data_IF_574036350653
#
_entry.id   IF_574036350653
#
_cell.length_a   1.000
_cell.length_b   1.000
_cell.length_c   1.000
_cell.angle_alpha   90.00
_cell.angle_beta   90.00
_cell.angle_gamma   90.00
#
_symmetry.space_group_name_H-M   'P 1'
#
loop_
_entity.id
_entity.type
_entity.pdbx_description
1 polymer ?
#
# COMPACT_ATOMS: atom_id res chain seq x y z
N UNK A 1 -8.77 20.45 -13.28
CA UNK A 1 -7.74 19.12 -12.89
C UNK A 1 -7.79 19.54 -11.10
N UNK A 2 -8.05 19.01 -10.26
CA UNK A 2 -8.01 19.11 -9.03
C UNK A 2 -6.71 18.46 -8.95
N UNK A 3 -6.44 18.59 -7.78
CA UNK A 3 -4.65 18.90 -6.76
C UNK A 3 -4.65 16.92 -6.85
N UNK A 4 -6.14 16.83 -6.55
CA UNK A 4 -6.25 14.71 -6.49
C UNK A 4 -5.79 14.01 -7.65
N UNK A 5 -6.89 14.98 -8.61
CA UNK A 5 -6.78 14.04 -9.90
C UNK A 5 -5.47 14.40 -10.52
N UNK A 6 -4.40 15.21 -10.22
CA UNK A 6 -2.75 15.26 -10.50
C UNK A 6 -1.97 14.32 -10.39
N UNK A 7 -2.43 14.31 -8.99
CA UNK A 7 -1.59 13.23 -7.84
C UNK A 7 -1.99 12.01 -8.16
N UNK A 8 -2.86 11.63 -8.58
CA UNK A 8 -3.69 9.81 -9.46
C UNK A 8 -3.18 9.72 -10.24
N UNK A 9 -3.17 10.93 -11.49
CA UNK A 9 -2.36 10.74 -12.49
C UNK A 9 -1.04 10.60 -12.55
N UNK A 10 -0.10 10.98 -11.27
CA UNK A 10 1.30 11.04 -11.36
C UNK A 10 1.24 9.19 -10.74
N UNK A 11 0.77 8.78 -9.98
CA UNK A 11 0.62 7.69 -9.27
C UNK A 11 0.75 6.34 -10.37
N UNK A 12 -0.02 6.85 -11.07
CA UNK A 12 -0.50 5.98 -12.83
C UNK A 12 1.05 5.62 -13.17
N UNK A 13 1.03 6.95 -13.50
CA UNK A 13 2.59 6.84 -14.66
C UNK A 13 3.80 6.32 -13.66
N UNK A 14 3.73 6.41 -12.46
CA UNK A 14 5.16 5.67 -11.41
C UNK A 14 4.42 4.47 -11.43
N UNK A 15 3.27 3.85 -11.16
CA UNK A 15 2.85 2.40 -11.46
C UNK A 15 3.09 2.04 -12.61
N UNK A 16 3.29 2.62 -14.00
CA UNK A 16 3.04 1.99 -15.31
C UNK A 16 4.97 2.09 -15.43
N UNK A 17 5.66 3.08 -14.83
CA UNK A 17 6.98 2.78 -15.14
C UNK A 17 7.68 1.41 -14.23
N UNK A 18 6.89 1.32 -12.85
CA UNK A 18 7.66 -0.15 -11.65
C UNK A 18 7.05 -1.31 -12.62
N UNK A 19 5.89 -1.46 -13.61
CA UNK A 19 5.47 -2.71 -13.95
C UNK A 19 6.04 -2.42 -15.11
N UNK A 20 6.61 -1.55 -16.20
CA UNK A 20 8.05 -1.93 -17.38
C UNK A 20 9.17 -2.68 -17.25
N UNK A 21 9.67 -2.40 -15.61
CA UNK A 21 10.44 -2.89 -14.82
C UNK A 21 9.90 -4.37 -14.12
N UNK A 22 9.17 -4.70 -14.45
CA UNK A 22 9.04 -6.49 -13.96
C UNK A 22 8.90 -5.79 -12.09
N UNK A 23 8.20 -4.82 -11.92
CA UNK A 23 8.33 -4.27 -10.24
C UNK A 23 6.89 -4.22 -9.99
N UNK A 24 5.77 -4.70 -10.15
CA UNK A 24 4.07 -4.33 -10.49
C UNK A 24 4.44 -3.69 -8.66
N UNK A 25 3.29 -2.72 -8.85
CA UNK A 25 2.98 -2.22 -7.45
C UNK A 25 1.57 -2.33 -7.10
N UNK A 26 1.08 -1.75 -5.79
CA UNK A 26 0.28 -2.48 -5.23
C UNK A 26 -0.03 -0.68 -3.94
N UNK A 27 -1.02 -0.29 -4.48
CA UNK A 27 -2.21 0.71 -3.72
C UNK A 27 -1.98 0.04 -2.12
N UNK A 28 -1.62 1.08 -1.20
CA UNK A 28 -1.64 0.84 0.28
C UNK A 28 -2.22 2.05 0.93
N UNK A 29 -2.32 1.81 2.42
CA UNK A 29 -2.19 2.96 2.97
C UNK A 29 -3.70 3.39 3.02
N UNK A 30 -3.71 5.07 3.42
CA UNK A 30 -5.00 5.49 3.59
C UNK A 30 -5.82 5.59 1.80
N UNK A 31 -5.24 5.81 0.86
CA UNK A 31 -5.74 5.70 -0.24
C UNK A 31 -6.36 4.13 -0.58
N UNK A 32 -6.08 3.29 -0.25
CA UNK A 32 -6.42 1.79 -0.17
C UNK A 32 -7.84 1.86 0.82
N UNK A 33 -7.51 1.99 1.61
CA UNK A 33 -8.93 2.62 2.60
C UNK A 33 -9.67 3.10 2.24
N UNK A 34 -9.73 4.17 1.10
CA UNK A 34 -10.72 4.71 0.75
C UNK A 34 -11.54 4.15 -0.57
N UNK A 35 -10.46 3.53 -1.16
CA UNK A 35 -11.32 2.88 -1.79
C UNK A 35 -12.15 1.65 -1.24
N UNK A 36 -11.65 1.10 -0.38
CA UNK A 36 -12.90 0.17 0.22
C UNK A 36 -13.89 1.26 1.21
N UNK A 37 -14.20 2.42 1.28
CA UNK A 37 -15.22 3.07 1.57
C UNK A 37 -14.87 3.76 2.76
N UNK A 38 -13.57 3.71 3.29
CA UNK A 38 -13.31 4.38 4.74
C UNK A 38 -12.16 5.51 3.87
N UNK A 39 -12.76 6.69 4.07
CA UNK A 39 -11.96 7.80 3.32
C UNK A 39 -11.42 8.66 4.95
N UNK A 40 -10.00 8.97 4.84
CA UNK A 40 -9.47 9.42 5.83
C UNK A 40 -8.68 10.66 4.86
N UNK A 41 -7.84 11.95 5.64
CA UNK A 41 -7.25 12.87 5.30
C UNK A 41 -5.92 11.99 4.78
N UNK A 42 -5.49 12.02 3.99
CA UNK A 42 -3.89 12.01 3.28
C UNK A 42 -3.24 12.51 2.58
N UNK A 43 -1.79 13.04 2.63
CA UNK A 43 -1.33 13.83 1.68
C UNK A 43 -0.51 13.22 0.79
N UNK A 44 -0.78 11.56 0.79
CA UNK A 44 0.39 10.65 -0.27
C UNK A 44 -0.51 9.83 -0.11
N UNK A 45 0.20 9.18 -1.54
CA UNK A 45 -0.24 7.44 -1.83
C UNK A 45 1.16 6.94 -1.76
N UNK A 46 0.42 6.09 -1.01
CA UNK A 46 1.26 4.73 -1.07
C UNK A 46 1.39 3.43 -1.35
N UNK A 47 2.61 3.03 -2.17
CA UNK A 47 2.92 1.83 -3.76
C UNK A 47 3.80 0.88 -2.88
N UNK A 48 3.14 -0.14 -2.65
CA UNK A 48 3.92 -1.22 -2.12
C UNK A 48 4.96 -1.80 -2.93
N UNK A 49 6.06 -2.51 -3.12
CA UNK A 49 6.35 -3.13 -4.49
C UNK A 49 7.18 -4.41 -3.83
N UNK A 50 7.69 -5.43 -4.39
CA UNK A 50 8.87 -6.33 -4.20
C UNK A 50 10.25 -5.98 -5.08
N UNK A 51 11.13 -5.55 -4.33
CA UNK A 51 12.17 -4.53 -5.10
C UNK A 51 13.39 -4.71 -4.01
N UNK A 52 14.33 -5.23 -4.17
CA UNK A 52 15.43 -5.35 -3.12
C UNK A 52 16.04 -3.86 -3.58
N UNK A 53 17.36 -3.24 -2.37
CA UNK A 53 18.08 -1.85 -2.43
C UNK A 53 18.19 -1.99 -3.85
N UNK A 54 19.29 -2.71 -4.74
CA UNK A 54 19.91 -2.66 -6.12
C UNK A 54 18.42 -2.20 -7.01
N UNK A 55 17.70 -2.56 -6.65
CA UNK A 55 16.28 -2.70 -7.75
C UNK A 55 15.82 -1.33 -7.58
N UNK A 56 15.41 -0.80 -6.57
CA UNK A 56 14.67 0.46 -5.60
C UNK A 56 15.81 1.32 -6.29
N UNK A 57 17.16 1.47 -6.14
CA UNK A 57 18.24 2.64 -6.41
C UNK A 57 18.00 2.63 -8.16
N UNK A 58 17.67 1.51 -8.90
CA UNK A 58 17.81 1.56 -10.45
C UNK A 58 16.27 2.23 -10.95
N UNK A 59 15.30 1.83 -10.17
CA UNK A 59 14.31 2.39 -10.25
C UNK A 59 14.17 4.09 -10.21
N UNK A 60 14.71 4.38 -8.39
CA UNK A 60 15.03 6.06 -8.61
C UNK A 60 15.34 6.57 -9.92
N UNK A 61 16.92 5.94 -10.16
CA UNK A 61 17.63 6.84 -11.56
C UNK A 61 16.19 6.55 -12.75
N UNK A 62 15.57 5.70 -12.93
CA UNK A 62 14.50 5.63 -14.40
C UNK A 62 13.76 7.10 -13.89
N UNK A 63 13.17 7.33 -12.52
CA UNK A 63 12.02 7.72 -12.28
C UNK A 63 12.67 9.16 -12.04
N UNK A 64 13.94 9.51 -12.01
CA UNK A 64 14.68 10.60 -12.12
C UNK A 64 14.79 10.65 -14.03
N UNK A 65 14.75 10.30 -14.37
CA UNK A 65 15.38 10.12 -15.73
C UNK A 65 13.97 10.52 -16.96
N UNK A 66 12.68 9.98 -16.51
CA UNK A 66 11.46 9.97 -16.57
C UNK A 66 10.55 11.42 -16.14
N UNK A 67 11.86 12.69 -15.15
CA UNK A 67 11.38 13.84 -15.07
C UNK A 67 11.16 13.82 -13.42
N UNK A 68 10.52 12.78 -12.72
CA UNK A 68 10.73 13.25 -11.00
C UNK A 68 11.14 13.12 -10.54
N UNK A 69 11.25 14.40 -9.38
CA UNK A 69 11.90 14.54 -8.30
C UNK A 69 11.30 13.61 -7.25
N UNK A 70 12.64 12.50 -6.76
CA UNK A 70 12.83 11.04 -6.48
C UNK A 70 14.04 11.76 -5.39
N UNK A 71 13.75 11.09 -3.84
CA UNK A 71 14.40 10.95 -2.65
C UNK A 71 14.29 9.44 -2.36
N UNK A 72 15.32 8.82 -2.36
CA UNK A 72 15.63 7.33 -2.07
C UNK A 72 16.33 7.17 -0.84
N UNK A 73 16.16 6.73 0.53
CA UNK A 73 16.44 6.20 1.80
C UNK A 73 16.19 4.96 1.52
N UNK A 74 17.51 4.26 1.78
CA UNK A 74 17.55 2.83 1.88
C UNK A 74 17.51 2.12 3.48
N UNK A 75 17.05 1.25 3.53
CA UNK A 75 17.15 0.74 4.79
C UNK A 75 18.16 1.10 5.05
N UNK A 76 17.82 1.76 6.96
CA UNK A 76 18.79 2.16 7.74
C UNK A 76 18.55 1.52 9.13
N UNK A 77 19.47 1.10 9.60
CA UNK A 77 19.50 0.12 11.19
C UNK A 77 18.56 0.36 12.11
N UNK A 78 17.76 1.73 11.97
CA UNK A 78 16.76 2.11 12.74
C UNK A 78 15.47 2.60 12.34
N UNK A 79 15.61 2.53 10.90
CA UNK A 79 13.78 2.68 9.82
C UNK A 79 13.87 1.12 9.14
N UNK A 80 13.40 0.11 9.59
CA UNK A 80 13.95 -0.64 8.89
C UNK A 80 12.37 -1.60 7.32
N UNK A 81 11.57 -0.35 6.78
CA UNK A 81 11.28 -1.01 5.37
C UNK A 81 12.33 -1.13 4.42
N UNK A 82 12.19 -2.05 3.54
CA UNK A 82 13.52 -2.60 3.15
C UNK A 82 13.76 -1.27 1.89
N UNK A 83 13.63 -0.43 1.87
CA UNK A 83 13.95 1.18 1.29
C UNK A 83 12.35 1.64 1.16
N UNK A 84 12.75 3.00 0.83
CA UNK A 84 11.59 3.82 1.17
C UNK A 84 12.07 5.28 -0.13
N UNK A 85 11.06 5.15 -1.20
CA UNK A 85 11.29 6.27 -2.06
C UNK A 85 10.18 7.02 -1.92
N UNK A 86 10.35 8.35 -1.80
CA UNK A 86 9.53 9.66 -2.07
C UNK A 86 10.08 9.89 -3.02
N UNK A 87 8.47 10.08 -4.22
CA UNK A 87 8.36 10.76 -5.32
C UNK A 87 7.55 12.10 -4.78
N UNK A 88 8.43 13.44 -5.25
CA UNK A 88 7.76 14.78 -4.52
C UNK A 88 7.15 15.55 -6.20
N UNK A 89 5.51 15.56 -6.30
CA UNK A 89 4.99 16.82 -7.05
C UNK A 89 5.11 18.06 -6.67
N UNK A 90 4.36 18.65 -7.37
CA UNK A 90 3.93 20.03 -6.76
C UNK A 90 2.26 19.57 -6.08
N UNK A 91 1.34 18.57 -6.53
CA UNK A 91 0.52 18.45 -6.03
C UNK A 91 0.73 17.03 -4.95
N UNK A 92 1.73 16.46 -4.43
CA UNK A 92 1.53 15.61 -3.54
C UNK A 92 2.59 14.69 -3.33
N UNK A 93 2.80 13.83 -2.22
CA UNK A 93 4.21 12.77 -2.83
C UNK A 93 3.39 11.47 -2.96
N UNK A 94 4.02 10.76 -3.71
CA UNK A 94 4.06 9.27 -4.18
C UNK A 94 5.09 8.71 -3.23
N UNK A 95 4.52 7.86 -2.32
CA UNK A 95 5.78 7.36 -1.77
C UNK A 95 5.71 5.71 -2.25
N UNK A 96 7.18 4.86 -2.31
CA UNK A 96 7.34 3.37 -3.08
C UNK A 96 7.82 2.78 -1.55
N UNK A 97 7.50 1.98 -1.32
CA UNK A 97 7.60 1.08 -0.28
C UNK A 97 8.09 -0.06 -0.34
N UNK A 98 9.41 -0.90 -0.19
CA UNK A 98 9.25 -1.99 -0.24
C UNK A 98 9.38 -3.32 0.52
N UNK A 99 8.62 -4.16 0.58
CA UNK A 99 8.74 -4.96 1.57
C UNK A 99 9.18 -6.56 1.04
N UNK A 100 10.25 -6.48 -0.06
CA UNK A 100 11.05 -7.73 -0.16
C UNK A 100 11.72 -7.97 0.74
N UNK A 101 11.94 -7.88 1.69
CA UNK A 101 12.78 -8.28 2.91
C UNK A 101 12.23 -8.68 4.21
N UNK A 102 10.75 -7.99 4.09
CA UNK A 102 9.89 -7.80 5.38
C UNK A 102 8.98 -9.17 5.35
N UNK A 103 8.34 -7.97 4.71
CA UNK A 103 6.60 -8.63 4.77
C UNK A 103 6.05 -9.19 3.40
N UNK A 104 6.94 -9.81 2.63
CA UNK A 104 6.45 -10.32 1.11
C UNK A 104 5.43 -10.74 0.40
N UNK A 105 5.06 -11.83 0.74
CA UNK A 105 3.54 -12.04 1.29
C UNK A 105 2.71 -11.32 1.29
N UNK A 106 2.86 -10.49 2.08
CA UNK A 106 0.89 -10.12 1.93
C UNK A 106 1.23 -8.86 0.32
N UNK A 107 2.41 -8.69 0.14
CA UNK A 107 2.18 -8.00 -1.30
C UNK A 107 2.16 -9.32 -2.13
N UNK A 108 2.65 -10.34 -2.49
CA UNK A 108 2.53 -11.25 -3.38
C UNK A 108 1.07 -11.69 -3.16
N UNK A 109 0.72 -11.98 -2.46
CA UNK A 109 -1.14 -12.23 -2.47
C UNK A 109 -1.70 -11.05 -2.80
N UNK A 110 -1.71 -9.95 -2.41
CA UNK A 110 -2.67 -8.83 -3.61
C UNK A 110 -1.90 -8.52 -4.60
N UNK A 111 -0.91 -8.61 -5.02
CA UNK A 111 -0.58 -9.11 -6.64
C UNK A 111 -1.42 -10.07 -7.32
N UNK A 112 -1.73 -11.24 -6.74
CA UNK A 112 -2.10 -12.30 -6.88
C UNK A 112 -3.81 -11.98 -7.18
N UNK A 113 -4.30 -11.09 -6.21
CA UNK A 113 -5.85 -11.29 -5.87
C UNK A 113 -6.19 -10.46 -6.95
N UNK A 114 -7.67 -10.46 -7.22
CA UNK A 114 -8.45 -10.17 -8.18
C UNK A 114 -8.72 -8.37 -8.09
N UNK A 115 -8.66 -7.62 -8.92
CA UNK A 115 -8.07 -6.58 -8.97
C UNK A 115 -9.22 -5.63 -9.08
N UNK A 116 -9.67 -4.92 -6.96
CA UNK A 116 -10.84 -4.81 -7.04
C UNK A 116 -11.01 -3.29 -6.91
N UNK A 117 -9.93 -2.42 -8.22
CA UNK A 117 -9.97 -1.46 -8.65
C UNK A 117 -11.05 -1.49 -10.28
N UNK A 118 -11.62 -1.87 -10.47
CA UNK A 118 -12.55 -2.68 -11.52
C UNK A 118 -13.25 -0.68 -12.54
N UNK A 119 -13.97 -0.58 -11.05
CA UNK A 119 -15.06 0.66 -10.56
C UNK A 119 -14.49 2.16 -11.04
N UNK A 120 -13.09 2.48 -10.57
CA UNK A 120 -12.53 3.60 -10.71
C UNK A 120 -11.95 4.14 -12.12
N UNK A 121 -11.94 3.65 -13.00
CA UNK A 121 -11.30 3.41 -14.04
C UNK A 121 -9.98 3.77 -14.05
N UNK A 122 -9.45 4.11 -12.90
CA UNK A 122 -7.74 3.80 -12.59
C UNK A 122 -6.75 2.42 -12.75
N UNK A 123 -5.65 2.43 -13.63
CA UNK A 123 -4.82 1.22 -13.84
C UNK A 123 -4.12 0.78 -12.47
N UNK A 124 -4.39 1.36 -11.15
CA UNK A 124 -3.80 0.94 -10.18
C UNK A 124 -4.39 -0.05 -9.25
N UNK A 125 -3.69 -1.14 -8.95
CA UNK A 125 -3.75 -2.23 -8.04
C UNK A 125 -4.16 -1.45 -6.79
N UNK A 126 -5.12 -1.99 -6.10
CA UNK A 126 -5.57 -1.71 -4.79
C UNK A 126 -5.75 -2.68 -3.82
N UNK A 127 -4.76 -3.19 -2.64
CA UNK A 127 -4.73 -4.12 -1.74
C UNK A 127 -6.13 -4.65 -1.02
N UNK A 128 -6.08 -5.80 -1.44
CA UNK A 128 -7.51 -6.56 -0.75
C UNK A 128 -7.68 -6.27 0.77
N UNK A 129 -8.84 -5.87 1.26
CA UNK A 129 -9.13 -5.95 2.75
C UNK A 129 -8.14 -6.84 3.35
N UNK A 130 -8.40 -8.36 3.32
CA UNK A 130 -7.32 -9.01 3.71
C UNK A 130 -6.46 -8.80 4.13
N UNK A 131 -5.31 -8.22 3.57
CA UNK A 131 -3.60 -7.80 3.30
C UNK A 131 -3.88 -6.52 3.99
N UNK A 132 -5.35 -5.35 3.47
CA UNK A 132 -5.07 -4.14 3.78
C UNK A 132 -5.34 -4.45 5.58
N UNK A 133 -5.39 -5.55 6.44
CA UNK A 133 -5.89 -5.60 7.68
C UNK A 133 -4.59 -6.00 8.26
N UNK A 134 -3.97 -7.40 7.44
CA UNK A 134 -2.73 -8.00 7.46
C UNK A 134 -1.33 -6.62 7.82
N UNK A 135 -1.42 -5.76 6.72
CA UNK A 135 -0.44 -4.11 6.28
C UNK A 135 -0.58 -3.60 8.06
N UNK A 136 -2.30 -3.53 8.19
CA UNK A 136 -2.20 -2.47 9.50
C UNK A 136 -1.78 -3.28 10.75
N UNK A 137 -2.44 -4.60 10.78
CA UNK A 137 -2.01 -5.26 12.22
C UNK A 137 -0.15 -5.32 11.98
N UNK A 138 0.37 -5.14 10.75
CA UNK A 138 1.89 -5.69 11.12
C UNK A 138 2.26 -4.58 11.35
N UNK A 139 1.70 -3.08 10.49
CA UNK A 139 2.62 -1.72 11.43
C UNK A 139 2.26 -1.28 12.71
N UNK A 140 1.19 -1.98 13.51
CA UNK A 140 0.68 -2.13 14.54
C UNK A 140 0.47 -0.39 15.05
N UNK A 141 0.15 -0.37 16.41
CA UNK A 141 -0.64 1.00 16.67
C UNK A 141 -1.68 1.85 16.65
N UNK A 142 -2.51 2.42 17.83
CA UNK A 142 -3.64 2.50 18.12
C UNK A 142 -4.05 2.96 16.85
N UNK A 143 -3.17 4.06 16.16
CA UNK A 143 -3.97 4.72 14.50
C UNK A 143 -4.13 3.23 13.67
N UNK A 144 -3.18 2.26 13.72
CA UNK A 144 -3.76 1.31 12.54
C UNK A 144 -4.67 0.30 13.20
N UNK A 145 -5.16 -0.32 14.75
CA UNK A 145 -6.62 -0.59 15.18
C UNK A 145 -7.71 0.13 14.84
N UNK A 146 -7.71 1.28 15.33
CA UNK A 146 -8.42 2.52 14.44
C UNK A 146 -8.95 1.99 12.86
N UNK A 147 -7.67 2.41 11.94
CA UNK A 147 -8.20 1.64 10.93
C UNK A 147 -8.90 0.36 10.84
N UNK A 148 -8.24 -0.37 11.25
CA UNK A 148 -8.96 -2.11 10.64
C UNK A 148 -10.36 -1.68 11.57
N UNK A 149 -10.79 -1.79 12.51
CA UNK A 149 -11.88 -1.70 13.25
C UNK A 149 -13.35 -0.66 11.94
N UNK A 150 -12.55 0.76 11.38
CA UNK A 150 -13.71 1.73 10.76
C UNK A 150 -13.24 0.95 9.51
N UNK A 151 -12.29 0.07 8.75
CA UNK A 151 -12.24 -0.23 7.32
C UNK A 151 -13.39 -1.53 7.73
N UNK A 152 -13.70 -2.32 8.42
CA UNK A 152 -14.67 -3.67 8.33
C UNK A 152 -16.11 -2.77 9.20
N UNK A 153 -16.20 -1.74 9.69
CA UNK A 153 -17.62 -1.66 10.02
C UNK A 153 -18.02 -0.71 8.80
N UNK A 154 -17.13 0.06 7.65
CA UNK A 154 -17.49 0.51 6.49
C UNK A 154 -17.75 -0.71 5.20
N UNK A 155 -17.54 -2.03 5.70
CA UNK A 155 -17.59 -3.63 4.66
C UNK A 155 -17.67 -4.98 5.80
N UNK A 156 -19.19 -4.32 6.23
CA UNK A 156 -19.90 -5.40 7.02
C UNK A 156 -20.05 -7.12 6.53
N UNK A 157 -19.89 -6.72 5.19
CA UNK A 157 -20.15 -8.09 4.26
C UNK A 157 -18.38 -9.05 3.51
N UNK A 158 -17.36 -7.94 4.86
CA UNK A 158 -16.05 -8.76 4.22
C UNK A 158 -16.19 -9.90 5.05
N UNK A 159 -15.08 -10.80 4.30
CA UNK A 159 -15.56 -12.14 4.77
C UNK A 159 -14.09 -12.07 6.01
N UNK A 160 -14.72 -12.33 6.77
CA UNK A 160 -14.12 -12.40 8.56
C UNK A 160 -13.27 -13.79 8.65
N UNK A 161 -14.10 -14.69 7.81
CA UNK A 161 -13.02 -15.91 7.73
C UNK A 161 -11.68 -15.52 7.34
N UNK A 162 -11.50 -15.40 6.23
CA UNK A 162 -10.76 -15.30 4.98
C UNK A 162 -9.38 -13.84 5.49
N UNK A 163 -10.24 -13.25 6.49
CA UNK A 163 -9.29 -12.12 6.67
C UNK A 163 -8.75 -12.89 7.83
N UNK A 164 -9.08 -13.63 8.93
CA UNK A 164 -9.02 -14.46 10.24
C UNK A 164 -7.39 -15.71 9.47
N UNK A 165 -7.78 -16.38 8.70
CA UNK A 165 -7.12 -17.12 7.66
C UNK A 165 -5.58 -16.03 7.38
N UNK A 166 -6.12 -15.16 6.80
CA UNK A 166 -5.09 -14.25 6.02
C UNK A 166 -4.17 -14.04 7.18
N UNK A 167 -4.43 -13.46 8.14
CA UNK A 167 -3.65 -12.86 9.16
C UNK A 167 -3.23 -14.42 9.96
N UNK A 168 -3.40 -15.60 10.17
CA UNK A 168 -3.23 -16.39 10.89
C UNK A 168 -1.82 -17.20 10.03
N UNK A 169 -1.99 -16.86 8.48
CA UNK A 169 -0.85 -17.33 7.17
C UNK A 169 0.39 -16.51 7.67
N UNK A 170 0.07 -15.69 8.01
CA UNK A 170 1.25 -14.36 8.50
C UNK A 170 1.54 -14.35 9.58
N UNK A 171 1.27 -15.04 10.15
CA UNK A 171 1.38 -15.20 12.12
C UNK A 171 1.20 -14.13 12.84
N UNK A 172 0.22 -13.17 12.32
CA UNK A 172 -0.39 -11.81 12.81
C UNK A 172 -0.93 -12.29 14.24
N UNK A 173 -1.14 -11.50 15.09
CA UNK A 173 -1.77 -11.24 16.02
C UNK A 173 -2.51 -10.06 16.38
N UNK A 174 -3.62 -10.52 17.37
CA UNK A 174 -4.39 -9.13 17.86
C UNK A 174 -6.02 -8.67 16.66
N UNK A 175 -5.73 -9.42 15.99
CA UNK A 175 -7.46 -9.55 15.13
C UNK A 175 -8.44 -9.68 15.88
N UNK A 176 -8.55 -10.77 16.32
CA UNK A 176 -9.89 -11.51 17.32
C UNK A 176 -10.27 -10.09 18.73
N UNK A 177 -8.88 -9.69 18.94
CA UNK A 177 -9.56 -8.37 20.17
C UNK A 177 -10.10 -7.28 19.37
N UNK A 178 -9.97 -6.86 18.22
CA UNK A 178 -10.27 -6.03 17.77
C UNK A 178 -11.83 -6.91 17.33
N UNK A 179 -12.11 -7.51 15.89
CA UNK A 179 -13.12 -7.93 16.24
C UNK A 179 -14.00 -8.47 17.07
N UNK A 180 -13.95 -8.41 18.57
CA UNK A 180 -14.66 -8.35 19.66
C UNK A 180 -15.51 -6.46 19.64
N UNK A 181 -14.34 -5.52 19.89
CA UNK A 181 -14.46 -3.98 19.33
C UNK A 181 -16.01 -3.80 18.26
N UNK A 182 -15.78 -4.57 17.27
CA UNK A 182 -16.56 -4.85 16.07
C UNK A 182 -18.54 -5.12 16.74
N UNK A 183 -18.56 -5.46 17.35
CA UNK A 183 -19.99 -5.61 18.23
C UNK A 183 -20.45 -4.70 19.28
#
# INVERSE_FOLDING_TARGET
MSKSESILRAAERVASILAGRDVPAVVIGAMALAAHGYIRFTKDIDLAVLADVPTMRSIADTLRTEGFAVEFHPPDADDPPGGLMGVSEPFGWIQIVSFADRFPAVIRDSLAAENTASDSGSGLRVAPIAQLVALKLYAGGTRSHADIIELLRRNPDADLEQIRETCRRYRLKGLDRLLDELD
#
